data_IF_447815698543
#
_entry.id   IF_447815698543
#
_cell.length_a   1.000
_cell.length_b   1.000
_cell.length_c   1.000
_cell.angle_alpha   90.00
_cell.angle_beta   90.00
_cell.angle_gamma   90.00
#
_symmetry.space_group_name_H-M   'P 1'
#
loop_
_entity.id
_entity.type
_entity.pdbx_description
1 polymer ?
#
# COMPACT_ATOMS: atom_id res chain seq x y z
N UNK A 1 14.79 9.98 30.22
CA UNK A 1 14.78 8.37 30.09
C UNK A 1 13.20 8.57 31.43
N UNK A 2 12.14 8.87 30.05
CA UNK A 2 10.90 8.59 30.69
C UNK A 2 10.04 8.26 29.30
N UNK A 3 9.61 7.30 29.10
CA UNK A 3 8.31 6.67 28.44
C UNK A 3 7.85 7.17 26.81
N UNK A 4 8.03 6.64 26.06
CA UNK A 4 7.79 7.02 24.73
C UNK A 4 6.46 5.90 24.64
N UNK A 5 5.14 6.70 25.19
CA UNK A 5 4.03 5.81 24.82
C UNK A 5 3.58 5.21 22.99
N UNK A 6 4.25 3.98 23.06
CA UNK A 6 3.47 3.03 21.95
C UNK A 6 2.12 3.28 21.76
N UNK A 7 1.16 3.83 20.22
CA UNK A 7 0.17 3.62 20.12
C UNK A 7 -0.26 3.04 19.12
N UNK A 8 -0.49 1.79 19.05
CA UNK A 8 -1.34 0.96 17.75
C UNK A 8 -2.38 1.55 17.47
N UNK A 9 -2.16 1.52 15.93
CA UNK A 9 -2.37 2.26 14.90
C UNK A 9 -2.88 1.02 14.19
N UNK A 10 -3.76 0.16 14.09
CA UNK A 10 -3.87 -0.73 13.02
C UNK A 10 -4.88 0.29 12.42
N UNK A 11 -4.65 0.48 11.14
CA UNK A 11 -5.76 0.91 10.26
C UNK A 11 -6.66 -0.38 9.83
N UNK A 12 -7.51 -0.46 10.34
CA UNK A 12 -8.67 -1.61 10.23
C UNK A 12 -9.66 -0.47 10.12
N UNK A 13 -10.37 -0.51 9.27
CA UNK A 13 -11.45 0.30 9.73
C UNK A 13 -11.98 1.60 8.47
N UNK A 14 -12.09 0.48 7.19
CA UNK A 14 -13.29 1.69 6.01
C UNK A 14 -13.51 0.68 4.64
N UNK A 15 -13.30 -0.73 4.99
CA UNK A 15 -13.27 -1.55 3.75
C UNK A 15 -15.06 -2.23 3.57
N UNK A 16 -15.46 -2.48 5.13
CA UNK A 16 -16.52 -3.70 5.71
C UNK A 16 -17.46 -3.58 5.62
N UNK A 17 -17.88 -1.85 5.51
CA UNK A 17 -19.59 -1.29 5.29
C UNK A 17 -20.93 -1.79 4.43
N UNK A 18 -19.72 -2.44 2.75
CA UNK A 18 -20.53 -2.26 2.13
C UNK A 18 -20.04 -3.18 0.74
N UNK A 19 -19.69 -4.60 1.86
CA UNK A 19 -19.52 -5.34 0.20
C UNK A 19 -19.93 -6.93 0.63
N UNK A 20 -20.91 -7.50 -0.49
CA UNK A 20 -21.06 -8.53 -0.64
C UNK A 20 -20.31 -9.67 -0.58
N UNK A 21 -20.26 -10.96 -0.25
CA UNK A 21 -19.13 -11.76 -0.89
C UNK A 21 -18.75 -11.70 -1.91
N UNK A 22 -17.39 -11.55 -2.21
CA UNK A 22 -16.52 -11.40 -3.24
C UNK A 22 -15.99 -9.53 -3.62
N UNK A 23 -16.42 -8.57 -2.39
CA UNK A 23 -15.38 -7.48 -2.53
C UNK A 23 -13.89 -7.67 -2.02
N UNK A 24 -13.35 -6.82 -2.77
CA UNK A 24 -11.78 -6.14 -2.52
C UNK A 24 -11.38 -5.64 -0.86
N UNK A 25 -12.59 -5.08 -0.65
CA UNK A 25 -12.26 -5.03 1.34
C UNK A 25 -12.02 -6.58 1.87
N UNK A 26 -13.33 -7.33 1.16
CA UNK A 26 -12.98 -8.80 2.20
C UNK A 26 -11.69 -9.31 1.92
N UNK A 27 -10.85 -9.24 0.88
CA UNK A 27 -9.82 -10.14 0.10
C UNK A 27 -8.45 -9.32 0.77
N UNK A 28 -8.65 -8.82 1.00
CA UNK A 28 -7.43 -7.05 1.91
C UNK A 28 -7.63 -8.00 3.14
N UNK A 29 -8.97 -7.83 3.95
CA UNK A 29 -8.94 -8.19 5.20
C UNK A 29 -8.29 -9.88 5.53
N UNK A 30 -8.76 -11.00 4.41
CA UNK A 30 -8.11 -12.15 4.81
C UNK A 30 -6.54 -12.08 4.69
N UNK A 31 -6.06 -11.19 3.31
CA UNK A 31 -4.77 -11.34 3.09
C UNK A 31 -3.84 -10.47 4.62
N UNK A 32 -4.41 -9.51 5.15
CA UNK A 32 -3.67 -9.22 6.01
C UNK A 32 -3.77 -10.08 7.36
N UNK A 33 -4.89 -10.30 7.88
CA UNK A 33 -4.87 -11.58 8.76
C UNK A 33 -3.48 -12.67 8.63
N UNK A 34 -3.50 -13.22 7.43
CA UNK A 34 -2.81 -14.48 6.61
C UNK A 34 -1.47 -13.65 6.85
N UNK A 35 -1.35 -12.65 6.06
CA UNK A 35 0.49 -11.35 7.08
C UNK A 35 0.58 -11.59 8.64
N UNK A 36 -0.64 -11.25 9.34
CA UNK A 36 -0.32 -11.15 10.59
C UNK A 36 0.23 -12.19 11.25
N UNK A 37 -0.51 -13.19 10.41
CA UNK A 37 -0.26 -14.63 11.21
C UNK A 37 1.01 -15.16 10.64
N UNK A 38 1.66 -14.74 10.09
CA UNK A 38 2.76 -14.88 9.67
C UNK A 38 4.21 -14.04 10.57
N UNK A 39 3.77 -12.67 10.81
CA UNK A 39 4.41 -11.53 11.27
C UNK A 39 4.18 -11.82 12.80
N UNK A 40 3.24 -12.45 13.21
CA UNK A 40 3.10 -12.49 14.49
C UNK A 40 4.02 -12.95 15.66
N UNK A 41 5.59 -13.88 15.60
CA UNK A 41 6.69 -14.66 16.28
C UNK A 41 7.53 -13.57 15.87
N UNK A 42 7.53 -12.10 15.37
CA UNK A 42 8.33 -11.20 14.91
C UNK A 42 8.76 -10.76 16.46
N UNK A 43 10.46 -10.19 16.47
CA UNK A 43 10.49 -9.93 17.79
C UNK A 43 10.20 -8.33 17.98
N UNK A 44 9.56 -7.48 18.85
CA UNK A 44 9.41 -6.29 18.89
C UNK A 44 7.62 -6.14 18.19
N UNK A 45 7.73 -4.68 18.46
CA UNK A 45 6.55 -4.53 17.56
C UNK A 45 6.33 -4.37 16.37
N UNK A 46 5.00 -4.96 15.60
CA UNK A 46 5.24 -5.12 13.98
C UNK A 46 3.57 -3.96 14.14
N UNK A 47 4.01 -2.89 12.56
CA UNK A 47 3.46 -2.79 12.27
C UNK A 47 3.07 -2.37 10.25
N UNK A 48 2.48 -2.69 9.62
CA UNK A 48 2.32 -2.66 8.56
C UNK A 48 0.56 -1.87 7.98
N UNK A 49 0.57 -1.83 6.91
CA UNK A 49 -0.53 -1.37 6.14
C UNK A 49 -0.70 -2.67 5.34
N UNK A 50 -1.47 -3.46 5.48
CA UNK A 50 -1.80 -4.44 4.25
C UNK A 50 -2.60 -3.73 3.01
N UNK A 51 -3.07 -2.66 2.91
CA UNK A 51 -3.68 -2.50 1.52
C UNK A 51 -2.59 -1.80 1.07
N UNK A 52 -1.50 -1.29 1.46
CA UNK A 52 -0.34 -0.41 0.97
C UNK A 52 0.33 -1.50 0.28
N UNK A 53 0.36 -3.16 0.95
CA UNK A 53 1.22 -3.79 0.53
C UNK A 53 0.24 -4.77 -0.75
N UNK A 54 -0.75 -4.38 -0.67
CA UNK A 54 -1.80 -5.47 -1.55
C UNK A 54 -2.08 -4.32 -2.90
N UNK A 55 -1.54 -3.38 -2.57
CA UNK A 55 -2.05 -2.24 -3.93
C UNK A 55 -0.68 -2.50 -4.68
N UNK A 56 0.40 -2.14 -4.24
CA UNK A 56 1.84 -2.76 -4.56
C UNK A 56 2.00 -3.65 -5.45
N UNK A 57 1.37 -4.47 -4.92
CA UNK A 57 1.22 -6.67 -5.44
C UNK A 57 0.10 -6.60 -6.42
N UNK A 58 -1.13 -5.47 -6.57
CA UNK A 58 -1.98 -5.53 -7.45
C UNK A 58 -1.66 -4.90 -8.47
N UNK A 59 -0.29 -3.93 -8.79
CA UNK A 59 0.08 -2.85 -10.39
C UNK A 59 1.18 -4.32 -10.54
N UNK A 60 1.99 -5.29 -9.70
CA UNK A 60 2.66 -6.09 -10.22
C UNK A 60 1.57 -7.46 -10.76
N UNK A 61 0.37 -7.39 -10.38
CA UNK A 61 -0.13 -8.37 -10.80
C UNK A 61 -0.87 -8.27 -12.38
N UNK A 62 -1.14 -6.92 -12.73
CA UNK A 62 -1.28 -6.85 -13.71
C UNK A 62 -0.49 -6.86 -15.08
N UNK A 63 0.97 -7.08 -14.79
CA UNK A 63 1.66 -7.06 -16.06
C UNK A 63 1.98 -8.75 -15.53
N UNK A 64 1.39 -9.77 -14.84
CA UNK A 64 1.62 -11.14 -14.54
C UNK A 64 0.84 -11.97 -15.16
N UNK A 65 1.29 -13.12 -15.95
CA UNK A 65 0.09 -13.93 -16.47
C UNK A 65 0.46 -15.34 -16.34
N UNK A 66 -0.38 -16.52 -16.29
CA UNK A 66 -0.23 -17.93 -16.48
C UNK A 66 -0.17 -18.10 -15.36
N UNK A 67 1.09 -18.94 -14.82
CA UNK A 67 1.12 -19.64 -13.52
C UNK A 67 1.97 -18.64 -12.23
N UNK A 68 2.20 -17.42 -13.03
CA UNK A 68 2.58 -16.16 -11.78
C UNK A 68 1.15 -15.65 -11.18
N UNK A 69 0.73 -15.50 -12.36
CA UNK A 69 -0.52 -14.85 -12.26
C UNK A 69 -1.36 -15.34 -11.32
N UNK A 70 -1.83 -16.39 -10.97
CA UNK A 70 -2.21 -17.71 -10.11
C UNK A 70 -1.57 -17.76 -8.44
N UNK A 71 -0.45 -17.54 -8.11
CA UNK A 71 0.21 -17.35 -7.21
C UNK A 71 0.00 -16.04 -6.92
N UNK A 72 0.50 -15.50 -7.44
CA UNK A 72 0.07 -13.80 -7.22
C UNK A 72 -1.16 -13.63 -6.39
N UNK A 73 -2.24 -14.05 -6.98
CA UNK A 73 -3.79 -14.00 -6.92
C UNK A 73 -3.82 -14.65 -5.52
N UNK A 74 -3.21 -15.94 -5.16
CA UNK A 74 -3.49 -16.64 -4.18
C UNK A 74 -2.93 -16.28 -2.94
N UNK A 75 -1.71 -16.46 -2.90
CA UNK A 75 -0.85 -15.05 -2.23
C UNK A 75 -1.30 -13.97 -1.60
N UNK A 76 -2.33 -13.31 -2.45
CA UNK A 76 -2.48 -11.78 -1.70
C UNK A 76 -4.21 -11.98 -1.63
N UNK A 77 -4.53 -13.25 -2.26
CA UNK A 77 -6.18 -13.27 -1.61
C UNK A 77 -6.96 -12.48 -2.61
N UNK A 78 -6.37 -12.07 -3.87
CA UNK A 78 -7.41 -11.67 -5.14
C UNK A 78 -8.74 -12.59 -5.39
N UNK A 79 -10.14 -12.17 -5.67
CA UNK A 79 -10.64 -13.19 -5.42
C UNK A 79 -11.60 -12.82 -7.03
N UNK A 80 -10.88 -11.55 -7.31
CA UNK A 80 -11.44 -11.14 -8.17
C UNK A 80 -10.66 -11.12 -9.75
N UNK A 81 -11.14 -11.52 -10.74
CA UNK A 81 -10.18 -11.71 -12.10
C UNK A 81 -9.51 -10.13 -12.59
N UNK A 82 -8.63 -9.85 -13.07
CA UNK A 82 -7.81 -8.89 -13.21
C UNK A 82 -8.91 -7.92 -13.74
N UNK A 83 -9.33 -7.47 -15.10
CA UNK A 83 -10.27 -7.21 -15.62
C UNK A 83 -11.14 -6.20 -14.39
N UNK A 84 -11.53 -7.12 -13.55
CA UNK A 84 -12.40 -6.61 -12.42
C UNK A 84 -11.97 -5.97 -11.18
N UNK A 85 -10.53 -6.66 -10.87
CA UNK A 85 -10.00 -6.33 -9.72
C UNK A 85 -9.19 -5.24 -9.38
N UNK A 86 -8.63 -4.35 -11.19
CA UNK A 86 -7.91 -3.23 -11.23
C UNK A 86 -9.30 -1.92 -11.19
N UNK A 87 -10.24 -1.68 -11.51
CA UNK A 87 -11.68 -0.69 -11.51
C UNK A 87 -11.67 -1.00 -9.80
N UNK A 88 -11.68 -2.17 -9.18
CA UNK A 88 -12.08 -2.21 -7.56
C UNK A 88 -11.27 -1.54 -6.94
N UNK A 89 -9.78 -1.69 -7.07
CA UNK A 89 -8.80 -0.75 -6.75
C UNK A 89 -8.71 0.80 -6.82
N UNK A 90 -9.54 0.87 -7.99
CA UNK A 90 -9.11 2.61 -8.11
C UNK A 90 -10.71 3.31 -7.42
N UNK A 91 -11.36 2.47 -7.36
CA UNK A 91 -13.05 2.71 -6.91
C UNK A 91 -12.63 2.74 -4.88
N UNK A 92 -11.70 2.13 -4.59
CA UNK A 92 -11.15 1.71 -3.29
C UNK A 92 -10.05 3.02 -2.96
N UNK A 93 -9.54 3.43 -3.58
CA UNK A 93 -8.76 4.37 -3.72
C UNK A 93 -9.35 5.63 -3.69
N UNK A 94 -9.98 6.22 -4.55
CA UNK A 94 -10.86 7.40 -4.52
C UNK A 94 -12.18 7.47 -3.29
N UNK A 95 -12.25 6.44 -3.03
CA UNK A 95 -13.03 6.38 -1.81
C UNK A 95 -12.03 6.92 -0.68
N UNK A 96 -11.07 6.08 -0.03
CA UNK A 96 -9.78 6.79 0.84
C UNK A 96 -9.77 7.62 0.41
N UNK A 97 -9.65 8.08 -0.30
CA UNK A 97 -8.40 9.86 -1.00
C UNK A 97 -9.70 10.80 -0.74
N UNK A 98 -10.73 10.52 -0.76
CA UNK A 98 -11.89 11.42 0.16
C UNK A 98 -12.24 11.55 1.16
N UNK A 99 -11.51 11.24 1.82
CA UNK A 99 -11.44 11.17 3.18
C UNK A 99 -9.85 12.38 4.13
N UNK A 100 -8.95 12.63 2.70
CA UNK A 100 -8.18 13.34 2.98
C UNK A 100 -8.16 15.03 2.54
N UNK A 101 -9.94 14.83 2.56
CA UNK A 101 -10.33 16.68 2.45
C UNK A 101 -10.20 16.83 4.04
N UNK A 102 -10.32 16.33 5.39
CA UNK A 102 -10.68 16.76 6.35
C UNK A 102 -8.90 17.05 7.02
N UNK A 103 -9.18 18.18 6.75
CA UNK A 103 -7.35 18.66 7.79
C UNK A 103 -7.12 18.02 9.38
N UNK A 104 -8.56 17.59 9.59
CA UNK A 104 -7.95 16.44 10.85
C UNK A 104 -8.09 15.59 11.09
N UNK A 105 -8.19 14.58 10.21
CA UNK A 105 -7.79 13.23 9.67
C UNK A 105 -7.26 13.53 7.88
N UNK A 106 -5.98 13.49 7.95
CA UNK A 106 -5.27 13.31 6.33
C UNK A 106 -4.92 11.66 6.77
N UNK A 107 -5.23 11.26 5.13
CA UNK A 107 -5.13 9.99 4.73
C UNK A 107 -4.75 10.18 3.21
N UNK A 108 -3.07 9.77 3.42
CA UNK A 108 -2.46 10.38 1.55
C UNK A 108 -2.17 9.15 0.97
N UNK A 109 -2.42 8.55 0.10
CA UNK A 109 -2.17 8.09 -0.65
C UNK A 109 -1.43 8.00 -1.93
N UNK A 110 0.02 7.39 -2.12
CA UNK A 110 0.26 8.00 -3.51
C UNK A 110 1.03 6.89 -4.02
N UNK A 111 1.06 6.52 -5.37
CA UNK A 111 1.67 5.03 -6.33
C UNK A 111 2.66 6.21 -7.20
N UNK A 112 3.62 5.20 -7.15
CA UNK A 112 4.46 5.69 -8.48
C UNK A 112 5.06 4.58 -8.89
N UNK A 113 5.71 4.91 -10.37
CA UNK A 113 6.12 3.58 -10.88
C UNK A 113 7.32 3.99 -12.34
N UNK A 114 8.62 3.45 -11.88
CA UNK A 114 9.83 3.94 -11.99
C UNK A 114 10.34 3.02 -12.98
N UNK A 115 10.07 3.07 -14.36
CA UNK A 115 10.29 2.20 -15.41
C UNK A 115 11.81 2.18 -15.82
N UNK A 116 12.76 1.23 -16.38
CA UNK A 116 14.05 2.14 -16.90
C UNK A 116 13.83 2.19 -18.64
N UNK A 117 13.97 3.73 -18.57
CA UNK A 117 14.09 4.47 -19.61
C UNK A 117 14.26 3.88 -20.83
N UNK A 118 15.33 2.42 -21.09
CA UNK A 118 15.39 2.06 -21.87
C UNK A 118 14.80 0.67 -22.31
N UNK A 119 14.02 0.29 -21.49
CA UNK A 119 13.00 -1.15 -22.02
C UNK A 119 11.59 -0.52 -22.26
N UNK A 120 11.20 -1.97 -23.08
CA UNK A 120 10.23 -1.08 -24.10
C UNK A 120 8.75 -2.06 -23.04
N UNK A 121 7.69 -1.08 -21.97
CA UNK A 121 6.95 -1.26 -21.82
C UNK A 121 5.74 -1.84 -22.67
N UNK A 122 4.83 -3.23 -22.29
CA UNK A 122 3.65 -2.85 -22.84
C UNK A 122 2.52 -1.70 -22.36
N UNK A 123 1.86 -0.93 -23.26
CA UNK A 123 1.31 0.26 -23.46
C UNK A 123 -0.19 0.16 -22.42
N UNK A 124 -0.33 -1.33 -23.04
CA UNK A 124 -1.64 -1.69 -22.26
C UNK A 124 -1.45 -1.67 -20.61
N UNK A 125 -0.39 -2.17 -19.85
CA UNK A 125 0.39 -2.27 -19.22
C UNK A 125 -0.07 -0.75 -18.22
N UNK A 126 1.02 0.37 -19.19
CA UNK A 126 0.93 1.47 -18.42
C UNK A 126 -0.27 2.04 -18.30
N UNK A 127 -0.74 1.85 -19.83
CA UNK A 127 -2.40 2.39 -19.14
C UNK A 127 -3.24 1.44 -18.20
N UNK A 128 -3.24 0.29 -17.55
CA UNK A 128 -3.96 0.16 -16.90
C UNK A 128 -3.74 0.87 -15.31
N UNK A 129 -2.01 0.63 -15.24
CA UNK A 129 -1.08 1.28 -13.90
C UNK A 129 -1.84 2.66 -13.65
N UNK A 130 -1.65 3.45 -14.19
CA UNK A 130 -2.52 4.79 -14.30
C UNK A 130 -3.57 5.38 -14.24
N UNK A 131 -4.60 4.29 -15.54
CA UNK A 131 -6.19 4.75 -14.53
C UNK A 131 -6.09 4.24 -13.93
N UNK A 132 -6.24 2.86 -13.02
CA UNK A 132 -6.15 2.28 -11.97
C UNK A 132 -5.79 2.62 -10.63
N UNK A 133 -4.70 3.34 -10.46
CA UNK A 133 -3.85 3.34 -9.06
C UNK A 133 -3.14 4.75 -9.31
N UNK A 134 -3.48 5.87 -10.21
CA UNK A 134 -3.41 7.35 -10.00
C UNK A 134 -1.65 7.35 -10.24
N UNK A 135 -1.16 6.32 -10.91
CA UNK A 135 0.16 6.17 -10.36
C UNK A 135 0.95 7.08 -11.68
N UNK A 136 1.89 7.97 -10.66
CA UNK A 136 2.78 8.60 -11.52
C UNK A 136 3.96 7.74 -12.32
N UNK A 137 4.30 8.07 -13.45
CA UNK A 137 5.40 7.16 -13.83
C UNK A 137 6.50 8.06 -14.56
N UNK A 138 7.23 7.64 -13.92
CA UNK A 138 9.20 8.69 -14.16
C UNK A 138 10.07 7.61 -14.72
N UNK A 139 10.56 7.67 -16.02
CA UNK A 139 10.55 6.65 -16.94
C UNK A 139 12.60 7.06 -15.40
N UNK A 140 13.42 6.36 -15.79
CA UNK A 140 14.91 6.29 -15.10
C UNK A 140 15.53 5.75 -16.16
N UNK A 141 17.15 5.87 -15.96
CA UNK A 141 18.72 5.19 -16.38
C UNK A 141 18.90 4.39 -15.33
N UNK A 142 18.42 3.19 -15.35
CA UNK A 142 19.39 2.11 -14.05
C UNK A 142 20.45 1.77 -15.13
N UNK A 143 20.81 1.90 -15.87
CA UNK A 143 21.79 1.12 -16.43
C UNK A 143 23.57 2.12 -16.63
N UNK A 144 22.59 3.45 -16.22
CA UNK A 144 23.93 4.38 -16.47
C UNK A 144 24.00 5.23 -14.95
N UNK A 145 22.52 5.42 -14.55
CA UNK A 145 22.32 6.25 -12.82
C UNK A 145 21.69 5.27 -11.86
N UNK A 146 21.81 4.52 -11.87
CA UNK A 146 21.27 3.20 -11.11
C UNK A 146 21.21 4.33 -9.52
N UNK A 147 22.50 4.81 -9.33
CA UNK A 147 22.30 5.38 -7.52
C UNK A 147 21.70 6.91 -7.84
N UNK A 148 21.61 7.33 -8.82
CA UNK A 148 20.66 8.61 -8.67
C UNK A 148 19.16 7.91 -8.60
N UNK A 149 18.93 7.28 -9.38
CA UNK A 149 17.52 6.59 -9.35
C UNK A 149 17.10 6.56 -8.34
N UNK A 150 17.93 5.59 -7.29
CA UNK A 150 17.53 5.30 -6.15
C UNK A 150 17.42 6.49 -5.34
N UNK A 151 18.26 7.55 -5.17
CA UNK A 151 18.36 8.86 -4.39
C UNK A 151 16.79 9.40 -5.44
N UNK A 152 16.62 9.58 -6.41
CA UNK A 152 14.81 9.87 -6.63
C UNK A 152 14.29 9.57 -6.38
N UNK A 153 13.77 8.15 -5.97
CA UNK A 153 13.08 7.24 -5.45
C UNK A 153 12.95 7.66 -3.84
N UNK A 154 13.68 7.78 -3.19
CA UNK A 154 14.00 7.55 -1.64
C UNK A 154 13.63 8.93 -1.66
N UNK A 155 13.84 10.14 -2.50
CA UNK A 155 13.06 11.61 -2.11
C UNK A 155 12.01 11.97 -2.40
N UNK A 156 11.20 11.13 -3.76
CA UNK A 156 9.98 11.12 -3.90
C UNK A 156 9.03 10.57 -2.70
N UNK A 157 9.40 9.00 -2.29
CA UNK A 157 8.79 8.78 -0.83
C UNK A 157 9.08 9.73 0.21
N UNK A 158 10.03 10.32 0.46
CA UNK A 158 9.99 11.10 1.53
C UNK A 158 9.37 12.22 1.63
N UNK A 159 9.04 13.18 0.18
CA UNK A 159 8.33 13.84 0.07
C UNK A 159 6.58 13.84 0.17
N UNK A 160 6.29 12.19 -0.35
CA UNK A 160 4.99 11.93 0.03
C UNK A 160 4.09 11.58 1.03
N UNK A 161 5.79 11.53 2.54
CA UNK A 161 4.87 10.83 3.12
C UNK A 161 5.58 12.08 4.60
N UNK A 162 5.55 12.90 4.09
CA UNK A 162 5.86 14.07 4.84
C UNK A 162 6.66 14.10 6.04
N UNK A 163 7.87 13.74 4.84
CA UNK A 163 9.21 13.30 5.44
C UNK A 163 9.58 11.83 6.73
N UNK A 164 8.25 11.26 7.06
CA UNK A 164 7.98 10.04 7.59
C UNK A 164 8.99 8.95 7.32
N UNK A 165 9.13 8.80 6.03
CA UNK A 165 9.81 7.65 5.47
C UNK A 165 10.93 7.93 4.65
N UNK A 166 11.90 7.67 5.00
CA UNK A 166 13.65 7.84 4.43
C UNK A 166 13.93 6.58 4.10
N UNK A 167 15.03 6.94 3.05
CA UNK A 167 15.67 5.65 2.74
C UNK A 167 15.57 4.44 2.32
N UNK A 168 13.88 4.58 2.15
CA UNK A 168 13.14 3.25 2.14
C UNK A 168 14.07 2.29 1.01
N UNK A 169 15.09 2.75 -0.03
CA UNK A 169 15.66 1.86 -0.48
C UNK A 169 16.85 1.81 -0.36
N UNK A 170 17.43 0.94 0.50
CA UNK A 170 18.78 1.05 0.50
C UNK A 170 20.08 1.24 -0.47
N UNK A 171 21.28 1.91 0.16
CA UNK A 171 22.13 1.85 -1.49
C UNK A 171 22.53 0.59 -1.49
N UNK A 172 22.58 0.31 -3.17
CA UNK A 172 23.10 -1.22 -3.74
C UNK A 172 21.59 -2.27 -4.20
N UNK A 173 20.83 -1.48 -3.37
CA UNK A 173 19.76 -2.44 -3.90
C UNK A 173 18.35 -2.11 -4.92
N UNK A 174 19.06 -1.02 -5.63
CA UNK A 174 19.19 -1.10 -6.75
C UNK A 174 19.80 -0.85 -8.08
N UNK A 175 20.29 -1.49 -9.10
CA UNK A 175 21.50 -1.75 -10.13
C UNK A 175 21.20 -1.73 -11.39
N UNK A 176 22.35 -1.89 -11.97
CA UNK A 176 22.22 -1.74 -13.39
C UNK A 176 21.21 -2.77 -14.39
N UNK A 177 20.66 -3.72 -13.68
CA UNK A 177 19.66 -4.69 -14.30
C UNK A 177 18.21 -4.57 -13.99
N UNK A 178 18.29 -3.61 -12.66
CA UNK A 178 16.89 -2.96 -12.59
C UNK A 178 15.97 -2.88 -13.82
N UNK A 179 15.07 -2.97 -13.89
CA UNK A 179 13.94 -2.63 -15.00
C UNK A 179 12.41 -1.85 -14.43
N UNK A 180 12.07 -1.80 -13.25
CA UNK A 180 10.78 -1.13 -12.73
C UNK A 180 11.18 -1.65 -10.93
N UNK A 181 11.24 -0.08 -10.53
CA UNK A 181 10.74 -0.17 -9.34
C UNK A 181 9.04 0.47 -9.06
N UNK A 182 7.97 -0.14 -8.00
CA UNK A 182 7.06 0.09 -7.77
C UNK A 182 7.09 0.48 -6.44
N UNK A 183 6.18 1.78 -6.47
CA UNK A 183 5.81 2.35 -5.08
C UNK A 183 4.67 2.60 -4.61
N UNK A 184 4.62 2.07 -3.70
CA UNK A 184 3.09 2.50 -2.61
C UNK A 184 3.43 3.10 -1.91
N UNK A 185 3.09 4.89 -1.27
CA UNK A 185 3.33 5.18 -0.02
C UNK A 185 1.83 5.51 0.33
N UNK A 186 1.82 5.39 1.97
CA UNK A 186 0.83 5.92 2.60
C UNK A 186 1.06 6.56 3.38
N UNK A 187 0.30 7.93 3.64
CA UNK A 187 0.50 8.57 5.18
C UNK A 187 -0.31 8.90 5.53
N UNK A 188 -0.68 8.45 6.97
CA UNK A 188 -1.93 9.28 7.81
C UNK A 188 -1.27 9.72 8.49
N UNK A 189 -2.60 10.71 8.88
CA UNK A 189 -1.82 11.57 10.19
C UNK A 189 -3.41 12.16 10.70
N UNK A 190 -3.79 12.05 11.82
CA UNK A 190 -4.62 12.76 12.73
C UNK A 190 -4.02 14.12 13.74
N UNK A 191 -4.54 15.18 14.01
CA UNK A 191 -4.12 16.18 14.37
C UNK A 191 -4.88 16.18 16.31
N UNK A 192 -5.78 15.57 16.18
CA UNK A 192 -6.56 15.43 17.35
C UNK A 192 -6.61 14.24 18.34
N UNK A 193 -6.62 14.11 19.70
CA UNK A 193 -7.38 12.75 20.10
C UNK A 193 -8.51 11.98 19.50
N UNK A 194 -8.48 10.88 18.87
CA UNK A 194 -8.90 9.77 18.43
C UNK A 194 -9.18 8.41 19.51
N UNK A 195 -10.70 8.00 19.28
CA UNK A 195 -10.55 6.54 19.87
C UNK A 195 -10.91 5.15 19.14
N UNK A 196 -9.93 4.58 18.73
CA UNK A 196 -9.75 2.98 18.00
C UNK A 196 -10.71 2.19 18.69
N UNK A 197 -10.98 1.06 17.42
CA UNK A 197 -11.88 -0.03 18.28
C UNK A 197 -11.28 -1.30 17.30
N UNK A 198 -11.06 -2.27 17.90
CA UNK A 198 -10.71 -3.78 17.26
C UNK A 198 -11.91 -4.40 17.36
N UNK A 199 -12.87 -4.72 16.17
CA UNK A 199 -13.63 -5.03 16.22
C UNK A 199 -14.07 -6.24 14.98
N UNK A 200 -14.32 -7.64 16.12
CA UNK A 200 -15.13 -8.86 15.37
C UNK A 200 -15.87 -8.06 14.15
N UNK A 201 -15.57 -8.75 12.82
CA UNK A 201 -15.91 -8.20 11.31
C UNK A 201 -17.32 -8.83 11.76
N UNK A 202 -17.56 -10.24 12.17
CA UNK A 202 -18.57 -11.01 11.98
C UNK A 202 -19.72 -10.78 12.83
N UNK A 203 -19.40 -11.62 14.31
CA UNK A 203 -20.28 -10.78 15.59
C UNK A 203 -20.67 -9.20 15.41
N UNK A 204 -19.67 -8.49 15.23
CA UNK A 204 -19.92 -6.98 15.40
C UNK A 204 -19.06 -7.09 16.79
N UNK A 205 -18.96 -7.61 17.53
CA UNK A 205 -18.25 -6.91 18.89
C UNK A 205 -16.94 -6.81 19.53
N UNK A 206 -17.21 -5.53 20.47
CA UNK A 206 -15.63 -4.86 19.81
C UNK A 206 -14.63 -5.35 21.20
N UNK A 207 -13.74 -5.94 20.31
CA UNK A 207 -12.80 -6.64 21.07
C UNK A 207 -11.91 -6.00 21.86
N UNK A 208 -11.05 -4.69 21.28
CA UNK A 208 -10.72 -3.80 22.13
C UNK A 208 -10.60 -2.33 21.48
N UNK A 209 -10.95 -1.64 22.86
CA UNK A 209 -10.92 0.03 22.84
C UNK A 209 -9.70 0.84 23.30
N UNK A 210 -9.33 1.61 22.45
CA UNK A 210 -8.02 2.72 22.72
C UNK A 210 -8.28 3.76 22.07
N UNK A 211 -7.78 4.96 23.15
CA UNK A 211 -7.51 6.12 23.12
C UNK A 211 -6.69 6.56 22.55
N UNK A 212 -6.23 7.04 21.54
CA UNK A 212 -5.21 8.69 21.18
C UNK A 212 -5.55 9.79 22.19
N UNK A 213 -4.31 10.15 22.80
CA UNK A 213 -4.37 11.47 23.37
C UNK A 213 -3.72 12.44 22.44
N UNK A 214 -2.32 12.24 22.59
CA UNK A 214 -1.05 13.10 21.74
C UNK A 214 -0.84 12.57 20.50
N UNK A 215 -1.96 12.80 19.20
CA UNK A 215 -1.14 12.06 18.19
C UNK A 215 0.03 12.93 17.21
#
# INVERSE_FOLDING_TARGET
MKLMISMIVFLFGLSAYCAGEGSLGTSNAEFAFKLYGKLKDAKGNVLFSPYSISTAFAMTYAGARGETEKQMAEAMCFKLPQDELHPAFDELQKKINSYSSDKKCQLLVANSLWPDKNYKFLDGYLKTIKDNYGSETRPVDYQKESDKACVEINKWVEDKTEKKIKDLIPPGAIDPLTRLVLVNAIYFKVDHPFIFFIRDSVTGSILFMGRMQNP
#
